data_IF_842042478451
#
_entry.id   IF_842042478451
#
_cell.length_a   1.000
_cell.length_b   1.000
_cell.length_c   1.000
_cell.angle_alpha   90.00
_cell.angle_beta   90.00
_cell.angle_gamma   90.00
#
_symmetry.space_group_name_H-M   'P 1'
#
loop_
_entity.id
_entity.type
_entity.pdbx_description
1 polymer ?
#
# COMPACT_ATOMS: atom_id res chain seq x y z
N UNK A 1 -13.86 -32.70 11.93
CA UNK A 1 -14.67 -31.66 12.07
C UNK A 1 -13.73 -30.45 11.69
N UNK A 2 -13.71 -29.83 10.15
CA UNK A 2 -12.52 -28.95 9.70
C UNK A 2 -12.95 -27.34 9.48
N UNK A 3 -12.52 -26.80 10.48
CA UNK A 3 -13.10 -25.74 10.82
C UNK A 3 -13.00 -24.61 8.99
N UNK A 4 -13.80 -23.55 9.22
CA UNK A 4 -14.31 -23.22 7.74
C UNK A 4 -13.77 -21.74 7.92
N UNK A 5 -13.15 -21.29 8.68
CA UNK A 5 -12.47 -19.72 8.88
C UNK A 5 -11.58 -19.31 9.06
N UNK A 6 -10.56 -19.91 7.85
CA UNK A 6 -9.01 -19.62 7.99
C UNK A 6 -8.21 -19.45 6.55
N UNK A 7 -8.73 -19.61 5.40
CA UNK A 7 -8.24 -19.18 4.00
C UNK A 7 -8.44 -17.98 3.45
N UNK A 8 -9.64 -17.00 3.80
CA UNK A 8 -9.61 -15.86 3.57
C UNK A 8 -9.88 -14.32 4.26
N UNK A 9 -9.61 -14.43 5.38
CA UNK A 9 -9.58 -13.73 6.71
C UNK A 9 -8.24 -12.82 6.71
N UNK A 10 -6.97 -13.46 6.67
CA UNK A 10 -5.79 -12.50 6.47
C UNK A 10 -5.87 -11.70 4.90
N UNK A 11 -6.29 -12.20 4.09
CA UNK A 11 -6.05 -11.20 3.07
C UNK A 11 -7.21 -10.35 3.10
N UNK A 12 -8.62 -10.58 3.00
CA UNK A 12 -9.85 -9.61 3.20
C UNK A 12 -9.21 -8.58 4.01
N UNK A 13 -8.48 -9.40 5.38
CA UNK A 13 -8.05 -8.14 6.38
C UNK A 13 -7.00 -7.21 6.07
N UNK A 14 -6.02 -7.40 5.33
CA UNK A 14 -4.80 -6.86 5.19
C UNK A 14 -5.78 -5.64 3.84
N UNK A 15 -6.57 -6.24 2.64
CA UNK A 15 -6.83 -5.45 1.76
C UNK A 15 -7.90 -4.79 2.43
N UNK A 16 -8.90 -4.67 3.17
CA UNK A 16 -9.65 -3.83 4.29
C UNK A 16 -8.62 -2.49 4.69
N UNK A 17 -7.67 -2.84 5.56
CA UNK A 17 -7.02 -2.18 5.99
C UNK A 17 -5.79 -1.27 5.12
N UNK A 18 -5.76 -1.67 3.55
CA UNK A 18 -5.46 -0.81 2.72
C UNK A 18 -6.24 -0.20 1.88
N UNK A 19 -7.29 -0.34 1.91
CA UNK A 19 -8.62 0.73 1.87
C UNK A 19 -8.68 1.69 2.51
N UNK A 20 -8.93 1.46 3.86
CA UNK A 20 -9.58 2.34 4.81
C UNK A 20 -8.31 3.14 5.31
N UNK A 21 -7.00 2.81 4.81
CA UNK A 21 -5.68 3.63 5.32
C UNK A 21 -5.83 4.55 4.09
N UNK A 22 -5.96 4.16 2.64
CA UNK A 22 -5.91 4.68 1.60
C UNK A 22 -6.81 5.86 1.56
N UNK A 23 -8.24 5.73 2.25
CA UNK A 23 -9.20 6.66 2.19
C UNK A 23 -8.85 7.84 3.29
N UNK A 24 -8.64 7.45 4.53
CA UNK A 24 -8.25 8.68 5.32
C UNK A 24 -6.60 9.41 5.36
N UNK A 25 -5.90 8.72 4.14
CA UNK A 25 -4.82 9.19 4.19
C UNK A 25 -4.95 10.61 2.75
N UNK A 26 -6.05 10.17 2.06
CA UNK A 26 -6.27 11.50 0.89
C UNK A 26 -7.00 12.48 1.62
N UNK A 27 -8.01 12.56 3.03
CA UNK A 27 -8.80 12.84 3.14
C UNK A 27 -7.50 14.12 3.92
N UNK A 28 -6.69 13.57 4.95
CA UNK A 28 -5.64 13.95 5.46
C UNK A 28 -5.06 14.97 4.42
N UNK A 29 -4.30 14.56 3.12
CA UNK A 29 -3.80 14.99 2.51
C UNK A 29 -4.69 16.70 1.51
N UNK A 30 -5.76 16.46 1.77
CA UNK A 30 -7.04 17.24 0.93
C UNK A 30 -6.90 18.35 2.10
N UNK A 31 -7.15 18.25 2.97
CA UNK A 31 -7.29 18.93 4.32
C UNK A 31 -5.98 19.84 4.74
N UNK A 32 -4.99 19.39 4.18
CA UNK A 32 -3.27 19.73 4.30
C UNK A 32 -3.65 21.12 3.01
N UNK A 33 -3.93 20.83 1.96
CA UNK A 33 -3.66 21.92 0.91
C UNK A 33 -4.74 22.88 1.03
N UNK A 34 -6.03 22.72 1.86
CA UNK A 34 -7.01 24.02 1.96
C UNK A 34 -6.46 24.24 3.44
N UNK A 35 -5.55 23.69 4.27
CA UNK A 35 -4.72 24.85 5.53
C UNK A 35 -3.99 25.31 5.05
N UNK A 36 -3.16 25.18 3.09
CA UNK A 36 -2.00 25.95 2.53
C UNK A 36 -2.56 27.27 2.34
N UNK A 37 -4.01 26.71 0.64
CA UNK A 37 -4.25 27.85 0.48
C UNK A 37 -5.24 28.66 1.73
N UNK A 38 -5.58 28.54 2.97
CA UNK A 38 -6.05 29.75 3.95
C UNK A 38 -4.53 30.33 4.52
N UNK A 39 -3.61 29.41 4.45
CA UNK A 39 -2.11 30.50 5.26
C UNK A 39 -2.16 31.68 4.18
N UNK A 40 -1.58 31.36 2.46
CA UNK A 40 -1.94 32.28 1.01
C UNK A 40 -2.57 33.16 1.06
N UNK A 41 -4.03 33.10 1.97
CA UNK A 41 -4.76 33.82 1.76
C UNK A 41 -4.75 34.77 2.90
N UNK A 42 -4.36 34.34 4.11
CA UNK A 42 -4.10 35.06 5.14
C UNK A 42 -3.00 36.20 4.88
N UNK A 43 -2.14 35.29 4.34
CA UNK A 43 -0.80 36.19 3.79
C UNK A 43 -1.00 37.46 2.53
N UNK A 44 -1.78 37.43 1.71
CA UNK A 44 -2.40 37.90 0.89
C UNK A 44 -3.20 39.12 1.57
N UNK A 45 -4.32 39.09 2.48
CA UNK A 45 -4.72 39.75 2.96
C UNK A 45 -4.03 41.05 3.86
N UNK A 46 -3.21 40.20 4.61
CA UNK A 46 -1.92 41.12 5.02
C UNK A 46 -0.99 42.49 4.28
N UNK A 47 -1.16 41.56 3.55
CA UNK A 47 -0.32 42.55 2.39
C UNK A 47 -1.57 43.85 1.90
N UNK A 48 -2.49 43.64 1.45
CA UNK A 48 -3.55 44.38 1.13
C UNK A 48 -3.72 45.68 2.07
N UNK A 49 -3.93 45.07 3.62
CA UNK A 49 -3.92 45.61 4.64
C UNK A 49 -3.11 47.09 5.25
N UNK A 50 -1.53 46.27 4.54
CA UNK A 50 -0.72 47.33 5.03
C UNK A 50 -0.43 48.31 3.62
N UNK A 51 -0.75 47.45 2.48
CA UNK A 51 -1.02 48.82 1.32
C UNK A 51 -1.91 49.88 1.37
N UNK A 52 -3.64 49.43 2.18
CA UNK A 52 -4.27 50.56 2.46
C UNK A 52 -3.86 51.01 3.77
N UNK A 53 -3.13 50.57 4.28
CA UNK A 53 -2.82 51.61 5.94
C UNK A 53 -1.05 52.59 5.16
N UNK A 54 -0.46 52.10 3.96
CA UNK A 54 0.81 52.90 3.49
C UNK A 54 -0.12 54.30 2.46
N UNK A 55 -1.09 54.09 1.81
CA UNK A 55 -1.87 54.94 1.07
C UNK A 55 -2.69 55.92 2.18
N UNK A 56 -3.27 54.84 3.04
CA UNK A 56 -3.85 56.30 4.13
C UNK A 56 -2.74 57.18 4.56
N UNK A 57 -1.54 56.56 5.01
CA UNK A 57 -0.59 57.29 5.47
C UNK A 57 -0.31 58.25 4.61
N UNK A 58 0.10 57.89 3.78
CA UNK A 58 0.39 58.86 2.28
C UNK A 58 -0.55 60.29 2.11
N UNK A 59 -1.82 59.85 2.42
CA UNK A 59 -3.20 60.32 1.92
C UNK A 59 -2.94 61.53 3.00
N UNK A 60 -3.02 61.40 4.26
CA UNK A 60 -2.77 62.03 5.59
C UNK A 60 -1.99 63.21 5.70
N UNK A 61 -0.68 62.51 4.89
CA UNK A 61 0.47 63.48 5.14
C UNK A 61 -0.01 64.62 4.16
N UNK A 62 -0.40 64.51 2.65
CA UNK A 62 -0.65 65.20 1.96
C UNK A 62 -2.08 66.26 2.42
N UNK A 63 -3.13 65.98 3.23
CA UNK A 63 -3.74 66.46 3.34
C UNK A 63 -3.46 66.96 4.62
N UNK A 64 -2.52 67.36 5.68
CA UNK A 64 -2.02 68.02 6.57
C UNK A 64 -1.05 68.76 5.63
N UNK A 65 -0.62 69.10 4.43
CA UNK A 65 0.05 70.18 3.71
C UNK A 65 -0.98 70.64 3.04
N UNK A 66 -2.47 70.26 2.77
CA UNK A 66 -3.05 71.15 1.40
C UNK A 66 -4.51 72.01 2.14
N UNK A 67 -4.89 71.40 3.45
CA UNK A 67 -6.22 71.06 3.40
C UNK A 67 -7.16 71.08 3.64
N UNK A 68 -7.48 70.40 4.13
CA UNK A 68 -9.00 69.84 4.40
C UNK A 68 -9.80 68.39 3.31
N UNK A 69 -9.57 67.02 4.11
CA UNK A 69 -9.68 65.47 3.79
C UNK A 69 -11.12 65.93 3.15
N UNK A 70 -11.15 65.34 1.69
CA UNK A 70 -12.67 65.33 0.86
C UNK A 70 -13.01 63.52 1.46
N UNK A 71 -14.21 63.60 1.03
CA UNK A 71 -14.90 62.49 1.78
C UNK A 71 -15.02 60.96 1.31
N UNK A 72 -13.37 60.66 0.65
CA UNK A 72 -12.82 59.34 0.49
C UNK A 72 -12.28 58.84 1.66
N UNK A 73 -11.79 59.59 2.94
CA UNK A 73 -11.20 59.01 3.96
C UNK A 73 -12.23 58.03 4.89
N UNK A 74 -13.81 58.76 4.66
CA UNK A 74 -14.74 57.42 5.75
C UNK A 74 -14.76 56.34 4.74
N UNK A 75 -14.89 56.21 3.23
CA UNK A 75 -14.56 55.26 2.28
C UNK A 75 -13.49 54.34 2.50
N UNK A 76 -11.79 54.89 2.61
CA UNK A 76 -11.00 54.07 3.06
C UNK A 76 -10.95 53.67 4.33
N UNK A 77 -11.46 54.20 5.07
CA UNK A 77 -11.36 53.67 6.67
C UNK A 77 -12.43 52.28 6.72
N UNK A 78 -13.66 52.86 6.34
CA UNK A 78 -14.78 51.23 5.77
C UNK A 78 -14.19 50.52 5.20
N UNK A 79 -13.34 50.37 4.22
CA UNK A 79 -12.11 49.55 3.20
C UNK A 79 -11.40 48.47 4.19
N UNK A 80 -10.86 49.84 5.15
CA UNK A 80 -9.63 48.77 5.89
C UNK A 80 -10.54 47.95 7.00
N UNK A 81 -11.62 48.86 7.69
CA UNK A 81 -12.49 47.97 8.87
C UNK A 81 -12.76 46.56 7.75
N UNK A 82 -13.53 46.57 6.94
CA UNK A 82 -14.11 44.85 6.08
C UNK A 82 -12.61 44.44 5.63
N UNK A 83 -11.37 44.79 5.15
CA UNK A 83 -10.17 44.03 5.54
C UNK A 83 -9.40 43.30 6.58
N UNK A 84 -9.85 44.36 7.78
CA UNK A 84 -9.37 43.44 9.25
C UNK A 84 -10.67 42.55 9.79
N UNK A 85 -11.65 43.03 9.39
CA UNK A 85 -12.95 41.82 9.74
C UNK A 85 -12.61 40.37 8.54
N UNK A 86 -11.96 40.58 7.49
CA UNK A 86 -11.67 39.57 6.64
C UNK A 86 -10.68 38.61 6.55
N UNK A 87 -9.21 39.70 7.50
CA UNK A 87 -8.33 38.46 8.42
C UNK A 87 -8.46 37.98 9.38
N UNK A 88 -9.33 38.67 10.25
CA UNK A 88 -9.80 37.54 11.31
C UNK A 88 -10.42 36.73 11.12
N UNK A 89 -11.58 36.70 10.10
CA UNK A 89 -12.15 35.85 9.84
C UNK A 89 -11.36 34.64 9.08
N UNK A 90 -10.28 34.61 8.44
CA UNK A 90 -9.37 34.14 7.63
C UNK A 90 -8.48 33.45 8.89
N UNK A 91 -7.94 33.98 9.80
CA UNK A 91 -7.15 33.61 11.02
C UNK A 91 -8.22 32.56 12.07
N UNK A 92 -9.51 33.15 12.11
CA UNK A 92 -10.64 31.95 12.45
C UNK A 92 -10.56 31.10 11.81
N UNK A 93 -10.47 30.71 10.49
CA UNK A 93 -10.83 29.23 9.76
C UNK A 93 -9.46 28.64 9.73
N UNK A 94 -8.29 29.17 9.53
CA UNK A 94 -7.20 28.37 9.72
C UNK A 94 -6.47 27.78 10.93
N UNK A 95 -7.71 28.27 12.51
CA UNK A 95 -7.58 27.38 13.41
C UNK A 95 -8.39 26.61 13.15
N UNK A 96 -9.81 26.35 12.63
CA UNK A 96 -10.17 25.14 12.53
C UNK A 96 -9.91 24.11 11.75
N UNK A 97 -9.07 24.73 10.93
CA UNK A 97 -8.60 24.06 9.93
C UNK A 97 -7.37 23.12 10.62
N UNK A 98 -6.65 23.98 11.04
CA UNK A 98 -5.19 23.46 12.01
C UNK A 98 -5.89 22.34 13.00
N UNK A 99 -6.97 22.56 13.81
CA UNK A 99 -7.50 21.06 14.59
C UNK A 99 -8.14 20.55 13.74
N UNK A 100 -8.82 20.54 12.59
CA UNK A 100 -9.09 19.59 11.56
C UNK A 100 -8.23 18.62 11.16
N UNK A 101 -7.31 19.28 10.15
CA UNK A 101 -5.95 18.60 10.29
C UNK A 101 -5.33 17.47 11.64
N UNK A 102 -4.96 18.25 12.23
CA UNK A 102 -4.09 17.60 14.06
C UNK A 102 -5.73 16.21 14.08
N UNK A 103 -7.23 16.46 14.23
CA UNK A 103 -7.97 15.38 14.61
C UNK A 103 -7.93 14.30 13.49
N UNK A 104 -8.13 14.78 11.93
CA UNK A 104 -7.35 13.41 10.51
C UNK A 104 -5.82 12.71 11.12
N UNK A 105 -4.90 13.74 11.52
CA UNK A 105 -3.61 12.93 11.53
C UNK A 105 -3.90 12.13 13.18
N UNK A 106 -4.48 12.41 13.72
CA UNK A 106 -4.85 11.76 15.43
C UNK A 106 -5.81 10.26 14.50
N UNK A 107 -6.99 10.50 13.75
CA UNK A 107 -7.20 9.43 13.41
C UNK A 107 -6.41 8.43 12.62
N UNK A 108 -5.94 9.28 11.81
CA UNK A 108 -4.68 8.27 10.65
C UNK A 108 -3.32 7.17 11.66
N UNK A 109 -3.16 8.26 12.67
CA UNK A 109 -2.43 7.43 13.49
C UNK A 109 -2.83 6.16 14.70
N UNK A 110 -4.25 6.82 14.76
CA UNK A 110 -4.85 5.32 15.19
C UNK A 110 -5.52 4.26 14.61
N UNK A 111 -5.71 4.76 13.45
CA UNK A 111 -6.15 3.33 12.98
C UNK A 111 -5.16 2.71 12.09
N UNK A 112 -4.05 3.52 11.84
CA UNK A 112 -2.51 2.67 11.70
C UNK A 112 -1.84 1.84 12.49
N UNK A 113 -2.07 1.99 13.62
CA UNK A 113 -2.22 1.16 15.28
C UNK A 113 -2.87 0.09 15.63
N UNK A 114 -4.30 0.36 14.95
CA UNK A 114 -5.17 -0.86 15.37
C UNK A 114 -5.14 -2.01 13.92
N UNK A 115 -4.89 -1.35 12.63
CA UNK A 115 -4.98 -1.92 11.90
C UNK A 115 -3.36 -2.15 11.04
N UNK A 116 -2.73 -2.73 12.01
CA UNK A 116 -1.10 -2.70 11.56
C UNK A 116 -1.35 -4.19 11.04
N UNK A 117 -0.55 -4.49 9.95
CA UNK A 117 -0.44 -5.54 9.19
C UNK A 117 1.17 -6.50 10.69
N UNK A 118 0.36 -7.70 10.94
CA UNK A 118 1.07 -8.13 11.86
C UNK A 118 2.39 -9.20 11.01
N UNK A 119 3.55 -9.41 11.31
CA UNK A 119 4.39 -10.44 10.85
C UNK A 119 3.69 -11.58 10.88
N UNK A 120 2.49 -11.97 11.93
CA UNK A 120 2.06 -13.30 11.73
C UNK A 120 1.05 -13.71 10.84
N UNK A 121 0.50 -11.89 9.88
CA UNK A 121 -0.38 -12.12 8.91
C UNK A 121 0.51 -12.18 7.84
N UNK A 122 1.36 -11.47 7.51
CA UNK A 122 2.59 -11.90 6.46
C UNK A 122 2.85 -13.34 6.38
N UNK A 123 3.49 -14.39 7.61
CA UNK A 123 3.12 -15.44 7.66
C UNK A 123 2.23 -16.33 7.13
N UNK A 124 0.94 -16.03 7.64
CA UNK A 124 -0.45 -16.78 7.19
C UNK A 124 -0.21 -16.35 5.92
N UNK A 125 -0.31 -15.55 5.00
CA UNK A 125 -0.34 -15.12 3.07
C UNK A 125 0.63 -16.04 3.09
N UNK A 126 2.03 -16.20 3.04
CA UNK A 126 3.21 -16.77 2.78
C UNK A 126 3.12 -18.61 3.13
N UNK A 127 2.45 -18.74 3.96
CA UNK A 127 2.03 -20.40 4.01
C UNK A 127 0.73 -20.75 3.50
N UNK A 128 -0.33 -19.93 3.02
CA UNK A 128 -1.22 -19.58 1.67
C UNK A 128 -0.51 -19.98 0.60
N UNK A 129 0.03 -19.16 -0.16
CA UNK A 129 0.94 -19.18 -0.77
C UNK A 129 1.84 -20.39 -1.52
N UNK A 130 2.57 -20.44 0.06
CA UNK A 130 3.51 -22.35 -0.63
C UNK A 130 2.79 -23.76 -0.27
N UNK A 131 1.50 -23.56 0.26
CA UNK A 131 0.43 -24.87 0.32
C UNK A 131 -0.44 -24.61 -1.49
N UNK A 132 -0.70 -23.22 -2.14
CA UNK A 132 -1.10 -23.14 -3.30
C UNK A 132 0.38 -23.80 -4.34
N UNK A 133 1.15 -23.26 -4.14
CA UNK A 133 2.45 -23.89 -4.96
C UNK A 133 2.62 -25.03 -4.79
N UNK A 134 2.43 -25.90 -3.49
CA UNK A 134 2.31 -27.36 -3.47
C UNK A 134 1.10 -28.49 -3.89
N UNK A 135 -0.16 -27.43 -4.30
CA UNK A 135 -1.12 -27.72 -4.89
C UNK A 135 -0.86 -28.14 -6.15
N UNK A 136 -0.13 -27.30 -7.11
CA UNK A 136 0.11 -26.56 -8.52
C UNK A 136 1.00 -27.55 -8.64
N UNK A 137 1.80 -28.21 -8.14
CA UNK A 137 2.99 -28.75 -7.86
C UNK A 137 2.57 -30.39 -8.29
N UNK A 138 1.68 -30.77 -7.16
CA UNK A 138 0.67 -31.70 -6.74
C UNK A 138 -0.36 -32.41 -8.64
N UNK A 139 -1.07 -31.22 -9.04
CA UNK A 139 -1.96 -31.23 -9.83
C UNK A 139 -0.62 -31.33 -11.20
N UNK A 140 0.03 -30.74 -11.36
CA UNK A 140 0.73 -31.13 -12.39
C UNK A 140 1.55 -32.30 -12.36
N UNK A 141 1.95 -32.68 -11.65
CA UNK A 141 2.08 -34.21 -11.96
C UNK A 141 0.68 -35.35 -12.00
N UNK A 142 0.00 -35.16 -11.40
CA UNK A 142 -1.34 -35.72 -12.11
C UNK A 142 -1.75 -35.53 -13.36
N UNK A 143 -1.51 -34.08 -13.99
CA UNK A 143 -1.70 -34.04 -15.49
C UNK A 143 -0.50 -34.81 -16.29
N UNK A 144 0.95 -34.65 -15.69
CA UNK A 144 1.79 -35.69 -16.73
C UNK A 144 1.20 -37.13 -16.52
N UNK A 145 1.10 -37.46 -15.60
CA UNK A 145 0.70 -39.27 -15.28
C UNK A 145 -0.58 -39.29 -16.26
N UNK A 146 -1.52 -38.50 -16.11
CA UNK A 146 -2.68 -38.96 -17.23
C UNK A 146 -2.45 -38.71 -18.57
N UNK A 147 -1.40 -37.42 -18.91
CA UNK A 147 -1.24 -37.29 -20.02
C UNK A 147 -0.23 -38.99 -20.98
N UNK A 148 0.20 -39.04 -19.97
CA UNK A 148 1.38 -40.59 -20.67
C UNK A 148 0.45 -41.83 -20.06
N UNK A 149 -0.68 -41.93 -19.70
CA UNK A 149 -1.19 -42.88 -19.54
C UNK A 149 -2.55 -42.87 -21.18
N UNK A 150 -2.79 -41.64 -21.21
CA UNK A 150 -3.59 -41.24 -23.01
C UNK A 150 -2.37 -41.35 -23.97
N UNK A 151 -1.09 -41.41 -23.83
CA UNK A 151 -0.28 -41.81 -25.01
C UNK A 151 -0.19 -43.28 -24.98
N UNK A 152 -0.32 -44.02 -23.47
CA UNK A 152 0.01 -45.16 -23.67
C UNK A 152 -0.85 -45.99 -24.35
N UNK A 153 -2.19 -45.37 -24.31
CA UNK A 153 -3.70 -45.96 -25.08
C UNK A 153 -2.81 -45.73 -26.68
N UNK A 154 -2.46 -47.02 -27.25
CA UNK A 154 -2.18 -46.71 -28.47
C UNK A 154 -3.54 -46.96 -29.25
N UNK A 155 -4.80 -46.07 -29.44
CA UNK A 155 -5.63 -45.96 -29.53
C UNK A 155 -5.59 -46.19 -31.22
N UNK A 156 -4.57 -44.83 -31.83
CA UNK A 156 -3.97 -44.76 -32.99
C UNK A 156 -3.76 -46.09 -33.70
N UNK A 157 -2.78 -46.89 -32.92
CA UNK A 157 -2.62 -48.74 -33.70
C UNK A 157 -3.74 -49.37 -33.80
N UNK A 158 -4.79 -49.17 -32.92
CA UNK A 158 -6.06 -50.07 -33.06
C UNK A 158 -6.74 -49.93 -34.30
N UNK A 159 -6.86 -48.29 -34.17
CA UNK A 159 -7.96 -47.16 -35.40
C UNK A 159 -7.02 -47.72 -36.56
N UNK A 160 -5.75 -48.26 -36.82
CA UNK A 160 -5.21 -48.53 -38.15
C UNK A 160 -5.47 -49.90 -38.45
N UNK A 161 -5.27 -50.87 -37.12
CA UNK A 161 -5.87 -51.93 -37.21
C UNK A 161 -7.45 -52.65 -37.26
N UNK A 162 -7.79 -51.61 -37.02
CA UNK A 162 -9.54 -51.71 -37.78
C UNK A 162 -9.84 -51.40 -38.90
N UNK A 163 -8.76 -50.26 -39.47
CA UNK A 163 -9.12 -49.48 -40.61
C UNK A 163 -8.41 -50.72 -42.05
N UNK A 164 -7.24 -51.37 -41.43
CA UNK A 164 -6.72 -52.29 -42.38
C UNK A 164 -7.85 -54.13 -42.86
N UNK A 165 -8.26 -53.99 -41.35
CA UNK A 165 -9.33 -55.29 -41.68
C UNK A 165 -10.55 -55.12 -42.12
N UNK A 166 -10.49 -54.02 -42.06
CA UNK A 166 -12.27 -53.58 -43.26
C UNK A 166 -12.12 -53.72 -44.31
N UNK A 167 -11.32 -52.88 -45.10
CA UNK A 167 -10.17 -53.27 -46.36
C UNK A 167 -10.35 -54.58 -46.58
N UNK A 168 -9.83 -55.67 -45.79
CA UNK A 168 -9.45 -57.19 -46.06
C UNK A 168 -11.00 -57.58 -46.42
N UNK A 169 -12.16 -57.10 -45.30
CA UNK A 169 -13.26 -57.25 -45.52
C UNK A 169 -14.24 -56.91 -46.60
N UNK A 170 -13.94 -55.77 -47.24
CA UNK A 170 -13.99 -55.33 -48.53
C UNK A 170 -14.10 -55.95 -49.71
N UNK A 171 -12.56 -56.62 -49.26
CA UNK A 171 -11.83 -56.93 -50.41
C UNK A 171 -12.40 -58.62 -50.77
N UNK A 172 -12.54 -59.11 -49.91
CA UNK A 172 -13.11 -60.43 -49.64
C UNK A 172 -14.88 -60.72 -49.78
N UNK A 173 -15.40 -59.54 -49.35
CA UNK A 173 -16.89 -59.35 -50.14
C UNK A 173 -17.10 -59.20 -52.12
N UNK A 174 -16.24 -58.17 -52.22
CA UNK A 174 -15.62 -57.78 -53.61
C UNK A 174 -15.80 -59.34 -54.50
N UNK A 175 -14.42 -60.18 -53.85
CA UNK A 175 -14.45 -61.77 -54.45
C UNK A 175 -15.41 -62.42 -54.31
N UNK A 176 -16.28 -62.40 -53.26
CA UNK A 176 -17.15 -62.99 -52.98
C UNK A 176 -18.43 -63.24 -54.25
N UNK A 177 -18.74 -61.44 -54.16
CA UNK A 177 -19.86 -60.82 -55.75
C UNK A 177 -19.02 -61.72 -56.94
N UNK A 178 -17.57 -61.73 -56.66
CA UNK A 178 -16.91 -62.41 -58.15
C UNK A 178 -17.00 -63.70 -58.13
N UNK A 179 -17.67 -64.59 -57.60
CA UNK A 179 -17.71 -65.92 -57.87
C UNK A 179 -16.33 -66.79 -57.15
N UNK A 180 -15.49 -66.08 -56.92
CA UNK A 180 -14.38 -66.86 -56.07
C UNK A 180 -14.45 -66.91 -54.52
N UNK A 181 -15.63 -68.07 -54.40
CA UNK A 181 -15.66 -68.43 -53.45
C UNK A 181 -14.86 -68.79 -52.03
N UNK A 182 -14.68 -68.25 -50.73
CA UNK A 182 -13.79 -68.43 -49.70
C UNK A 182 -14.73 -68.14 -48.38
N UNK A 183 -15.92 -68.15 -48.36
CA UNK A 183 -16.63 -67.97 -47.04
C UNK A 183 -16.21 -68.26 -46.14
N UNK A 184 -15.24 -69.22 -45.35
CA UNK A 184 -14.81 -68.86 -44.12
C UNK A 184 -13.80 -68.03 -43.59
N UNK A 185 -13.13 -67.97 -44.77
CA UNK A 185 -12.13 -66.54 -44.72
C UNK A 185 -13.04 -65.39 -44.38
N UNK A 186 -14.48 -65.20 -45.30
CA UNK A 186 -14.83 -63.61 -45.14
C UNK A 186 -15.29 -63.81 -43.18
N UNK A 187 -15.74 -65.13 -42.77
CA UNK A 187 -16.39 -65.28 -41.74
C UNK A 187 -15.40 -65.10 -40.91
N UNK A 188 -14.31 -65.37 -40.87
CA UNK A 188 -13.32 -65.11 -39.84
C UNK A 188 -12.70 -63.89 -39.87
N UNK A 189 -12.89 -63.04 -41.27
CA UNK A 189 -12.30 -61.78 -40.80
C UNK A 189 -13.41 -60.78 -40.29
N UNK A 190 -14.63 -60.74 -40.87
CA UNK A 190 -16.08 -60.07 -39.98
C UNK A 190 -15.53 -60.30 -38.68
N UNK A 191 -15.32 -61.58 -38.00
CA UNK A 191 -15.51 -62.30 -36.42
C UNK A 191 -14.27 -61.00 -35.78
N UNK A 192 -13.09 -60.86 -36.59
CA UNK A 192 -11.91 -60.16 -35.88
C UNK A 192 -12.01 -58.95 -36.15
N UNK A 193 -13.00 -57.93 -37.07
CA UNK A 193 -13.02 -56.77 -37.05
C UNK A 193 -14.08 -56.91 -36.52
N UNK A 194 -15.38 -57.19 -35.80
CA UNK A 194 -15.73 -57.31 -34.57
C UNK A 194 -15.36 -56.46 -33.09
N UNK A 195 -14.20 -57.77 -33.05
CA UNK A 195 -13.43 -57.92 -31.77
C UNK A 195 -12.66 -56.20 -31.52
N UNK A 196 -12.22 -55.99 -33.16
CA UNK A 196 -11.62 -54.74 -32.97
C UNK A 196 -12.03 -53.43 -32.71
N UNK A 197 -13.16 -53.83 -33.25
CA UNK A 197 -14.74 -52.52 -32.94
C UNK A 197 -14.54 -52.81 -31.96
N UNK A 198 -14.91 -53.73 -31.24
CA UNK A 198 -15.15 -53.40 -30.07
C UNK A 198 -14.23 -53.43 -28.70
N UNK A 199 -13.07 -53.02 -29.12
CA UNK A 199 -11.48 -53.16 -28.27
C UNK A 199 -11.34 -51.55 -28.83
N UNK A 200 -11.46 -50.78 -30.11
CA UNK A 200 -11.22 -49.39 -30.23
C UNK A 200 -12.28 -48.60 -29.54
N UNK A 201 -13.52 -49.14 -29.41
CA UNK A 201 -14.89 -48.59 -29.24
C UNK A 201 -14.41 -48.48 -27.18
N UNK A 202 -13.88 -49.38 -26.54
CA UNK A 202 -13.65 -49.11 -25.12
C UNK A 202 -12.57 -48.57 -25.24
N UNK A 203 -11.10 -48.49 -25.60
CA UNK A 203 -10.30 -47.27 -26.33
C UNK A 203 -10.99 -46.22 -25.84
N UNK A 204 -11.45 -45.79 -27.21
CA UNK A 204 -12.53 -44.41 -26.99
C UNK A 204 -12.85 -43.54 -25.83
N UNK A 205 -13.39 -44.78 -25.26
CA UNK A 205 -14.27 -44.27 -23.89
C UNK A 205 -13.05 -44.46 -22.70
N UNK A 206 -12.04 -45.01 -22.46
CA UNK A 206 -11.02 -44.65 -21.52
C UNK A 206 -9.87 -43.61 -22.15
N UNK A 207 -10.19 -43.32 -23.57
CA UNK A 207 -9.64 -41.98 -23.64
C UNK A 207 -10.52 -40.46 -23.53
N UNK A 208 -11.52 -40.69 -23.61
CA UNK A 208 -12.40 -39.51 -23.67
C UNK A 208 -12.40 -39.37 -21.98
N UNK A 209 -12.51 -40.33 -20.61
CA UNK A 209 -12.65 -39.73 -19.57
C UNK A 209 -11.61 -38.98 -19.36
N UNK A 210 -10.00 -40.02 -19.68
CA UNK A 210 -8.84 -38.85 -19.38
C UNK A 210 -8.74 -37.80 -19.89
N UNK A 211 -9.20 -37.33 -21.39
CA UNK A 211 -9.49 -36.33 -21.83
C UNK A 211 -9.94 -34.98 -21.12
N UNK A 212 -11.04 -35.48 -20.55
CA UNK A 212 -12.02 -35.18 -19.64
C UNK A 212 -11.84 -34.37 -18.30
N UNK A 213 -11.15 -35.84 -18.01
CA UNK A 213 -10.22 -35.40 -16.12
C UNK A 213 -9.32 -34.60 -16.55
N UNK A 214 -8.25 -34.49 -17.61
CA UNK A 214 -7.46 -33.35 -18.11
C UNK A 214 -7.67 -32.17 -18.01
N UNK A 215 -9.23 -31.92 -18.42
CA UNK A 215 -10.10 -30.75 -19.03
C UNK A 215 -10.44 -30.20 -17.28
N UNK A 216 -10.97 -31.15 -16.88
CA UNK A 216 -10.66 -30.94 -15.18
C UNK A 216 -9.77 -30.06 -14.42
N UNK A 217 -8.99 -31.07 -14.48
CA UNK A 217 -7.21 -30.99 -14.21
C UNK A 217 -6.71 -28.93 -14.25
N UNK A 218 -6.74 -29.17 -15.64
CA UNK A 218 -6.58 -28.11 -16.44
C UNK A 218 -6.99 -26.93 -15.55
N UNK A 219 -8.38 -26.51 -15.11
CA UNK A 219 -9.37 -25.94 -14.76
C UNK A 219 -8.90 -25.50 -13.56
N UNK A 220 -8.37 -26.60 -12.34
CA UNK A 220 -7.93 -26.63 -11.41
C UNK A 220 -6.45 -25.91 -11.14
N UNK A 221 -6.10 -26.25 -11.77
CA UNK A 221 -4.54 -25.82 -12.36
C UNK A 221 -4.28 -24.19 -12.13
N UNK A 222 -5.15 -23.39 -13.42
CA UNK A 222 -5.39 -22.49 -13.24
C UNK A 222 -5.94 -21.57 -12.24
N UNK A 223 -7.00 -21.67 -11.79
CA UNK A 223 -7.70 -21.45 -10.34
C UNK A 223 -6.43 -21.45 -9.20
N UNK A 224 -5.77 -22.37 -8.91
CA UNK A 224 -4.39 -22.19 -8.49
C UNK A 224 -3.65 -21.48 -8.62
N UNK A 225 -2.76 -21.33 -9.99
CA UNK A 225 -2.36 -20.55 -10.57
C UNK A 225 -2.54 -18.74 -10.25
N UNK A 226 -3.75 -18.19 -10.56
CA UNK A 226 -4.30 -17.32 -10.10
C UNK A 226 -4.51 -16.51 -8.50
N UNK A 227 -4.93 -18.23 -8.22
CA UNK A 227 -4.38 -17.70 -6.42
C UNK A 227 -2.87 -17.53 -5.83
N UNK A 228 -2.07 -18.34 -6.25
CA UNK A 228 -0.53 -18.17 -6.04
C UNK A 228 -0.42 -16.41 -6.17
N UNK A 229 -0.72 -15.87 -7.86
CA UNK A 229 -0.14 -14.94 -8.06
C UNK A 229 -1.06 -13.70 -7.05
N UNK A 230 -2.34 -13.78 -6.83
CA UNK A 230 -3.18 -12.74 -6.15
C UNK A 230 -2.47 -12.96 -4.43
N UNK A 231 -2.08 -13.92 -3.77
CA UNK A 231 -1.55 -14.04 -2.53
C UNK A 231 0.27 -13.19 -2.61
N UNK A 232 0.81 -13.46 -3.47
CA UNK A 232 1.76 -12.75 -4.33
C UNK A 232 2.03 -11.10 -4.04
N UNK A 233 0.87 -10.80 -4.80
CA UNK A 233 0.64 -9.42 -4.67
C UNK A 233 -0.55 -8.58 -3.15
N UNK A 234 -0.52 -9.37 -2.14
CA UNK A 234 -0.99 -9.25 -1.10
C UNK A 234 0.03 -9.30 -0.03
N UNK A 235 0.74 -10.65 -0.52
CA UNK A 235 2.24 -10.62 0.23
C UNK A 235 2.93 -8.75 0.34
N UNK A 236 3.21 -8.78 -1.09
CA UNK A 236 3.81 -7.41 -1.18
C UNK A 236 3.34 -6.11 -0.80
N UNK A 237 1.83 -6.24 -0.71
CA UNK A 237 1.20 -4.67 -0.35
C UNK A 237 1.14 -4.58 1.08
N UNK A 238 0.90 -6.19 1.68
CA UNK A 238 1.23 -6.41 3.28
C UNK A 238 2.42 -5.57 3.51
N UNK A 239 3.70 -6.24 2.99
CA UNK A 239 4.90 -5.90 3.53
C UNK A 239 5.23 -4.72 3.21
N UNK A 240 4.81 -3.60 2.09
CA UNK A 240 5.13 -2.54 2.00
C UNK A 240 4.28 -1.69 3.01
N UNK A 241 2.97 -2.09 3.38
CA UNK A 241 2.54 -1.31 4.53
C UNK A 241 3.11 -1.48 6.17
N UNK A 242 4.03 -2.85 6.39
CA UNK A 242 4.49 -3.27 7.88
C UNK A 242 5.87 -2.37 7.62
N UNK A 243 6.59 -2.09 6.33
CA UNK A 243 7.92 -1.82 6.48
C UNK A 243 7.57 0.13 7.03
N UNK A 244 6.40 0.49 5.86
CA UNK A 244 6.25 1.96 6.21
C UNK A 244 5.40 1.68 7.41
N UNK A 245 5.01 1.25 8.23
CA UNK A 245 4.31 1.54 9.76
C UNK A 245 5.83 1.66 10.60
N UNK A 246 6.67 0.65 10.60
CA UNK A 246 8.18 0.64 11.33
C UNK A 246 8.86 1.43 10.99
N UNK A 247 8.96 2.31 9.58
CA UNK A 247 9.66 3.63 9.80
C UNK A 247 9.15 4.51 9.99
N UNK A 248 7.97 4.88 10.30
CA UNK A 248 6.87 5.59 10.54
C UNK A 248 7.28 5.71 12.48
N UNK A 249 7.32 4.62 12.72
CA UNK A 249 7.63 4.73 14.20
C UNK A 249 9.04 4.71 14.21
N UNK A 250 9.89 4.26 13.81
CA UNK A 250 11.60 4.46 14.21
C UNK A 250 11.42 6.45 13.65
N UNK A 251 10.93 6.83 12.69
CA UNK A 251 10.91 8.37 13.06
C UNK A 251 10.25 9.08 13.72
N UNK A 252 9.25 8.65 14.80
CA UNK A 252 9.00 9.11 16.22
C UNK A 252 9.53 8.65 17.03
N UNK A 253 10.11 7.62 17.00
CA UNK A 253 11.02 7.70 18.42
C UNK A 253 12.26 8.42 17.97
N UNK A 254 12.67 8.76 16.52
CA UNK A 254 13.75 9.88 16.47
C UNK A 254 13.93 11.08 16.71
N UNK A 255 12.35 11.26 16.61
CA UNK A 255 11.59 12.77 16.62
C UNK A 255 11.83 13.23 18.37
N UNK A 256 11.56 12.17 19.31
CA UNK A 256 11.51 12.21 20.60
C UNK A 256 12.81 12.20 21.23
N UNK A 257 13.67 11.77 20.53
CA UNK A 257 15.19 11.84 20.91
C UNK A 257 15.78 12.88 20.94
N UNK A 258 15.13 13.28 19.54
CA UNK A 258 16.05 14.97 19.14
C UNK A 258 15.42 16.17 20.05
N UNK A 259 14.36 15.89 21.11
CA UNK A 259 13.33 16.98 21.66
C UNK A 259 14.28 16.84 23.42
N UNK A 260 13.84 15.51 23.31
CA UNK A 260 14.88 15.32 25.08
C UNK A 260 16.31 15.64 24.88
N UNK A 261 17.34 15.52 23.80
CA UNK A 261 18.48 16.25 23.76
C UNK A 261 18.20 17.48 23.60
N UNK A 262 17.75 18.51 23.05
CA UNK A 262 17.36 19.96 23.01
C UNK A 262 16.74 20.53 24.24
N UNK A 263 15.84 19.64 25.08
CA UNK A 263 15.68 20.10 26.50
C UNK A 263 17.09 19.95 27.18
N UNK A 264 17.96 18.76 26.91
CA UNK A 264 19.20 18.89 28.17
C UNK A 264 20.20 19.63 27.72
N UNK A 265 20.29 20.19 26.16
CA UNK A 265 21.20 21.18 25.57
C UNK A 265 20.28 22.93 26.25
N UNK A 266 19.11 23.17 26.82
CA UNK A 266 18.20 24.49 26.81
C UNK A 266 18.61 24.19 28.23
N UNK A 267 19.01 23.16 29.02
CA UNK A 267 19.26 23.20 30.87
C UNK A 267 20.40 23.11 30.81
N UNK A 268 21.42 22.51 30.20
CA UNK A 268 23.05 23.00 30.09
C UNK A 268 23.12 24.35 30.06
N UNK A 269 22.11 25.10 28.85
CA UNK A 269 22.46 26.34 28.73
C UNK A 269 22.39 27.65 29.73
N UNK A 270 21.34 27.11 30.40
CA UNK A 270 20.91 27.77 31.67
C UNK A 270 21.53 27.53 33.07
N UNK A 271 22.23 26.59 33.18
CA UNK A 271 23.07 26.25 34.08
C UNK A 271 24.29 26.97 33.82
N UNK A 272 25.24 27.33 32.26
CA UNK A 272 26.28 27.82 31.99
C UNK A 272 25.80 29.41 32.59
N UNK A 273 24.52 30.13 31.91
CA UNK A 273 24.26 31.30 32.15
C UNK A 273 24.35 31.56 34.02
N UNK A 274 23.84 30.75 34.79
CA UNK A 274 23.60 30.44 36.04
C UNK A 274 25.64 30.21 36.63
N UNK A 275 25.95 29.48 36.15
CA UNK A 275 27.64 29.53 36.12
C UNK A 275 28.17 31.16 36.27
N UNK A 276 28.16 31.58 34.74
CA UNK A 276 28.85 32.69 33.99
C UNK A 276 28.44 34.02 35.26
N UNK A 277 26.88 34.02 35.83
CA UNK A 277 26.47 34.81 36.68
C UNK A 277 27.33 34.65 38.41
N UNK A 278 27.16 33.92 38.32
CA UNK A 278 27.78 33.51 39.97
C UNK A 278 29.70 34.27 39.84
N UNK A 279 30.41 33.37 38.66
CA UNK A 279 31.89 33.69 38.52
C UNK A 279 32.28 35.13 38.12
N UNK A 280 31.19 35.61 37.66
CA UNK A 280 31.49 37.16 37.47
C UNK A 280 30.50 38.43 38.18
N UNK A 281 30.09 37.40 39.81
CA UNK A 281 29.72 37.91 40.57
C UNK A 281 28.69 39.05 40.90
N UNK A 282 27.51 38.78 39.83
CA UNK A 282 26.44 39.02 39.40
C UNK A 282 25.28 38.62 40.37
N UNK A 283 25.80 37.77 40.97
CA UNK A 283 24.51 36.81 41.71
C UNK A 283 25.21 36.91 43.37
N UNK A 284 23.97 37.94 44.22
CA UNK A 284 24.25 37.87 45.41
C UNK A 284 23.46 37.12 45.88
N UNK A 285 23.23 35.98 46.27
CA UNK A 285 22.27 35.00 46.69
C UNK A 285 21.68 35.04 48.13
N UNK A 286 20.34 35.56 48.23
CA UNK A 286 19.49 35.80 49.55
C UNK A 286 19.12 34.65 49.41
N UNK A 287 18.95 33.91 50.55
CA UNK A 287 17.70 32.79 51.02
C UNK A 287 16.71 33.70 51.53
N UNK A 288 15.19 34.29 50.52
CA UNK A 288 14.30 34.93 51.37
C UNK A 288 12.99 33.31 50.56
N UNK A 289 12.17 32.90 51.90
CA UNK A 289 11.18 32.31 51.73
C UNK A 289 10.05 33.10 51.30
N UNK A 290 9.44 32.57 50.15
CA UNK A 290 8.22 32.60 49.77
C UNK A 290 7.93 32.89 48.38
N UNK A 291 6.83 31.78 47.63
CA UNK A 291 6.30 32.07 46.90
C UNK A 291 6.53 33.14 45.71
N UNK A 292 6.52 33.19 44.74
CA UNK A 292 6.30 33.68 43.40
C UNK A 292 7.36 33.82 41.97
N UNK A 293 7.83 32.94 41.72
CA UNK A 293 9.08 32.99 40.46
C UNK A 293 8.44 33.44 39.59
N UNK A 294 8.74 34.70 38.89
CA UNK A 294 8.58 35.30 37.80
C UNK A 294 10.03 35.12 37.44
N UNK A 295 10.62 34.49 36.40
CA UNK A 295 12.20 34.05 35.23
C UNK A 295 12.42 35.44 34.57
N UNK A 296 12.96 36.31 34.75
CA UNK A 296 13.33 37.04 33.97
C UNK A 296 13.66 36.67 32.18
N UNK A 297 12.93 37.33 31.24
CA UNK A 297 13.29 37.61 30.51
C UNK A 297 14.71 37.79 29.60
N UNK A 298 15.31 36.76 28.86
CA UNK A 298 16.86 37.49 28.28
C UNK A 298 16.60 36.88 26.95
N UNK A 299 16.83 38.26 26.34
CA UNK A 299 17.04 38.20 24.33
C UNK A 299 18.19 37.32 24.18
N UNK A 300 17.74 36.87 22.66
CA UNK A 300 18.97 35.61 22.12
C UNK A 300 19.86 36.39 21.59
N UNK A 301 21.27 35.22 21.69
CA UNK A 301 22.08 35.48 20.73
C UNK A 301 21.93 34.16 19.83
N UNK A 302 21.91 34.07 18.60
CA UNK A 302 22.35 32.93 17.81
C UNK A 302 22.31 31.74 17.60
N UNK A 303 20.95 31.49 17.27
CA UNK A 303 20.79 29.98 17.30
C UNK A 303 21.16 29.96 15.42
N UNK A 304 22.34 29.21 15.67
CA UNK A 304 22.90 28.42 14.48
C UNK A 304 21.37 27.56 13.81
N UNK A 305 20.76 27.30 13.03
CA UNK A 305 19.63 26.34 12.83
C UNK A 305 20.51 25.72 11.50
N UNK A 306 20.72 24.39 11.85
CA UNK A 306 21.38 23.66 11.09
C UNK A 306 20.21 23.69 9.85
N UNK A 307 20.97 24.15 8.68
CA UNK A 307 20.10 24.06 7.32
C UNK A 307 18.93 23.22 7.49
N UNK A 308 17.39 23.07 7.27
CA UNK A 308 16.93 21.99 7.85
C UNK A 308 16.60 21.02 6.82
N UNK A 309 17.58 21.78 4.97
CA UNK A 309 17.52 20.74 4.15
C UNK A 309 18.46 19.60 4.44
N UNK A 310 19.91 19.93 5.24
CA UNK A 310 20.53 18.84 5.25
C UNK A 310 20.06 17.83 6.21
N UNK A 311 19.57 18.03 7.50
CA UNK A 311 18.76 17.18 8.53
C UNK A 311 17.62 16.12 7.92
N UNK A 312 17.06 17.25 6.46
CA UNK A 312 15.97 16.22 6.12
C UNK A 312 16.33 15.42 4.67
N UNK A 313 17.96 15.69 3.97
CA UNK A 313 18.62 14.71 3.74
C UNK A 313 18.77 13.25 4.49
N UNK A 314 19.49 13.51 5.35
CA UNK A 314 20.16 12.32 6.27
C UNK A 314 19.34 11.51 6.92
N UNK A 315 17.81 11.93 7.24
CA UNK A 315 16.79 11.40 7.51
C UNK A 315 16.33 10.43 6.70
N UNK A 316 16.25 10.89 5.17
CA UNK A 316 16.21 10.20 4.15
C UNK A 316 17.02 8.92 3.70
N UNK A 317 17.68 9.30 3.92
CA UNK A 317 19.11 8.35 3.72
C UNK A 317 19.19 7.32 4.88
N UNK A 318 18.98 7.69 5.69
CA UNK A 318 19.09 6.47 7.12
C UNK A 318 17.60 5.90 6.76
N UNK A 319 16.50 6.52 6.67
CA UNK A 319 15.05 6.13 5.91
C UNK A 319 15.19 4.63 5.36
N UNK A 320 15.72 4.93 4.09
CA UNK A 320 15.93 3.86 2.66
C UNK A 320 17.10 3.25 3.45
N UNK A 321 17.64 3.58 3.97
CA UNK A 321 18.91 2.37 4.41
C UNK A 321 18.26 1.31 5.40
N UNK A 322 17.58 2.23 6.38
CA UNK A 322 16.58 0.77 7.31
C UNK A 322 15.53 0.13 6.32
N UNK A 323 14.76 0.88 5.25
CA UNK A 323 13.87 -0.25 4.82
C UNK A 323 14.51 -1.13 4.08
N UNK A 324 15.45 -0.79 3.65
CA UNK A 324 16.28 -1.96 2.61
C UNK A 324 16.88 -3.38 4.15
N UNK A 325 17.46 -2.86 5.24
CA UNK A 325 17.70 -3.61 6.04
C UNK A 325 16.33 -4.20 6.44
N UNK A 326 15.24 -3.69 6.73
CA UNK A 326 14.20 -4.38 7.05
C UNK A 326 13.31 -5.26 5.75
N UNK A 327 13.82 -4.88 4.89
CA UNK A 327 13.34 -5.77 3.43
C UNK A 327 13.90 -6.82 3.89
N UNK A 328 15.26 -7.15 4.05
CA UNK A 328 16.03 -8.06 3.98
C UNK A 328 15.80 -9.21 4.83
N UNK A 329 15.96 -8.44 6.13
CA UNK A 329 15.28 -9.41 7.20
C UNK A 329 13.76 -9.58 6.95
N UNK A 330 13.13 -9.68 6.46
CA UNK A 330 11.65 -9.96 6.34
C UNK A 330 11.36 -11.07 4.90
N UNK A 331 12.27 -10.59 4.03
CA UNK A 331 12.45 -11.77 3.07
C UNK A 331 13.35 -13.00 3.74
N UNK A 332 14.31 -12.82 4.63
CA UNK A 332 14.62 -14.51 5.43
C UNK A 332 13.49 -14.77 6.41
N UNK A 333 12.83 -13.69 6.66
CA UNK A 333 11.44 -14.01 7.85
C UNK A 333 10.96 -15.18 7.16
N UNK A 334 10.37 -15.06 5.68
CA UNK A 334 9.38 -15.53 4.94
C UNK A 334 9.89 -16.06 3.95
N UNK A 335 10.83 -16.51 3.63
CA UNK A 335 11.84 -17.68 3.35
C UNK A 335 12.00 -19.33 4.18
#
# INVERSE_FOLDING_TARGET
MKNPFTKNDADARVTGILQSQTALQEECRQLEREFAESVEAEQQCSVNIQHELDSLTSYLAHCEQFGKPPLQESERRAQLAALETALAAETARQERLNDEVRRCQAALKQSQRDNAVSLDDLRSLAGQRQAAESEITKIGHIIEEQRSKLSDLKADDLATRCAEQRTQVEDLLADQAAGTENAAALQKAQTELAKLDAQSAALNVSANDIRQTLAGLDRRLKVQQTERERLGAAITDATDLHLGQRIDQAVADYLTAVAHVGQTLAKLEGLNQLVNAVAYGRLRVWFTRNDDVRLPKVFSVGKVVPDASEQGKIIRQAASDQYTALRAELEKALA
#
